data_IF_296286410053
#
_entry.id   IF_296286410053
#
_cell.length_a   1.000
_cell.length_b   1.000
_cell.length_c   1.000
_cell.angle_alpha   90.00
_cell.angle_beta   90.00
_cell.angle_gamma   90.00
#
_symmetry.space_group_name_H-M   'P 1'
#
loop_
_entity.id
_entity.type
_entity.pdbx_description
1 polymer ?
#
# COMPACT_ATOMS: atom_id res chain seq x y z
N UNK A 1 33.89 -22.29 -4.61
CA UNK A 1 34.19 -21.26 -3.54
C UNK A 1 33.32 -19.92 -4.14
N UNK A 2 33.66 -19.75 -5.37
CA UNK A 2 33.34 -18.13 -5.89
C UNK A 2 31.65 -18.03 -5.84
N UNK A 3 31.17 -19.11 -6.43
CA UNK A 3 29.73 -19.47 -7.34
C UNK A 3 28.88 -19.45 -5.88
N UNK A 4 29.35 -19.94 -4.69
CA UNK A 4 28.24 -19.56 -3.63
C UNK A 4 28.98 -18.53 -2.26
N UNK A 5 29.46 -18.09 -2.68
CA UNK A 5 29.93 -16.40 -1.99
C UNK A 5 28.94 -15.48 -2.70
N UNK A 6 28.60 -15.42 -4.00
CA UNK A 6 28.40 -14.80 -5.20
C UNK A 6 26.56 -14.93 -4.61
N UNK A 7 26.20 -16.20 -5.24
CA UNK A 7 24.73 -16.65 -4.49
C UNK A 7 24.11 -15.69 -3.27
N UNK A 8 25.07 -16.10 -1.90
CA UNK A 8 24.73 -15.76 -0.91
C UNK A 8 25.17 -14.35 -0.54
N UNK A 9 25.61 -13.08 -1.02
CA UNK A 9 25.76 -11.91 -1.24
C UNK A 9 24.63 -11.60 -2.05
N UNK A 10 23.94 -12.05 -3.07
CA UNK A 10 22.83 -11.54 -3.71
C UNK A 10 21.56 -12.16 -2.77
N UNK A 11 21.34 -12.69 -2.06
CA UNK A 11 20.50 -13.05 -1.46
C UNK A 11 20.35 -12.28 0.33
N UNK A 12 21.77 -11.86 0.36
CA UNK A 12 21.52 -10.56 1.57
C UNK A 12 21.12 -9.41 1.04
N UNK A 13 21.60 -8.96 -0.33
CA UNK A 13 21.29 -7.90 -0.58
C UNK A 13 19.56 -7.77 -1.14
N UNK A 14 19.32 -9.28 -1.51
CA UNK A 14 17.55 -8.71 -1.83
C UNK A 14 16.95 -9.18 -0.28
N UNK A 15 17.41 -9.74 0.40
CA UNK A 15 16.82 -9.39 2.24
C UNK A 15 16.73 -7.88 2.48
N UNK A 16 17.72 -7.83 2.52
CA UNK A 16 18.14 -6.04 3.00
C UNK A 16 17.05 -5.13 2.27
N UNK A 17 16.72 -5.24 0.99
CA UNK A 17 15.91 -4.65 0.25
C UNK A 17 14.50 -4.71 0.55
N UNK A 18 14.31 -5.78 0.66
CA UNK A 18 12.44 -6.26 0.82
C UNK A 18 12.50 -5.83 2.43
N UNK A 19 13.07 -6.26 3.43
CA UNK A 19 12.65 -5.25 5.04
C UNK A 19 13.01 -3.63 4.97
N UNK A 20 13.96 -3.28 3.60
CA UNK A 20 13.70 -1.92 3.79
C UNK A 20 12.42 -1.27 2.78
N UNK A 21 12.15 -2.22 2.01
CA UNK A 21 10.60 -1.94 1.53
C UNK A 21 9.00 -1.56 2.50
N UNK A 22 9.12 -2.69 3.17
CA UNK A 22 8.46 -2.99 4.67
C UNK A 22 8.43 -1.94 5.67
N UNK A 23 9.54 -1.58 5.86
CA UNK A 23 9.88 -0.31 6.88
C UNK A 23 9.24 0.25 6.23
N UNK A 24 9.68 1.09 4.58
CA UNK A 24 9.21 2.34 4.42
C UNK A 24 7.39 1.76 4.12
N UNK A 25 7.06 1.01 3.80
CA UNK A 25 4.92 0.52 4.15
C UNK A 25 4.65 0.38 5.51
N UNK A 26 5.53 0.06 6.40
CA UNK A 26 5.00 0.44 7.30
C UNK A 26 4.88 1.66 7.95
N UNK A 27 6.20 2.89 7.53
CA UNK A 27 5.80 4.25 8.28
C UNK A 27 4.96 4.71 7.54
N UNK A 28 4.55 4.57 5.96
CA UNK A 28 3.38 5.39 5.89
C UNK A 28 2.32 4.75 6.26
N UNK A 29 2.28 3.93 6.29
CA UNK A 29 0.48 3.06 7.12
C UNK A 29 0.68 3.41 8.39
N UNK A 30 1.73 3.94 9.22
CA UNK A 30 1.71 4.37 9.91
C UNK A 30 0.16 5.77 10.19
N UNK A 31 0.04 6.42 9.37
CA UNK A 31 -0.88 7.59 9.20
C UNK A 31 -2.10 6.95 9.51
N UNK A 32 -2.51 5.81 8.56
CA UNK A 32 -3.76 5.10 9.20
C UNK A 32 -4.52 4.84 10.38
N UNK A 33 -3.55 5.39 11.24
CA UNK A 33 -3.86 5.06 12.87
C UNK A 33 -4.89 5.73 13.46
N UNK A 34 -5.73 6.86 12.57
CA UNK A 34 -6.99 7.64 13.20
C UNK A 34 -7.91 6.73 12.29
N UNK A 35 -7.75 5.69 11.57
CA UNK A 35 -9.33 5.05 11.31
C UNK A 35 -9.66 3.81 12.39
N UNK A 36 -10.72 4.21 13.30
CA UNK A 36 -10.19 2.90 14.02
C UNK A 36 -11.17 1.34 13.71
N UNK A 37 -9.41 0.63 13.41
CA UNK A 37 -10.47 -0.72 12.89
C UNK A 37 -11.08 -1.09 14.19
N UNK A 38 -12.37 -1.92 14.14
CA UNK A 38 -13.29 -2.47 15.34
C UNK A 38 -12.70 -4.19 15.54
N UNK A 39 -12.23 -4.10 17.09
CA UNK A 39 -11.90 -5.05 17.54
C UNK A 39 -10.47 -5.68 17.00
N UNK A 40 -10.05 -6.74 17.23
CA UNK A 40 -8.49 -7.62 16.87
C UNK A 40 -8.40 -8.16 15.25
N UNK A 41 -9.27 -7.39 14.46
CA UNK A 41 -9.03 -7.31 13.26
C UNK A 41 -8.49 -6.59 12.42
N UNK A 42 -7.47 -6.73 11.53
CA UNK A 42 -6.56 -6.03 10.55
C UNK A 42 -7.50 -5.65 9.56
N UNK A 43 -8.44 -5.92 9.17
CA UNK A 43 -9.03 -4.95 8.53
C UNK A 43 -10.49 -3.67 8.62
N UNK A 44 -10.67 -3.07 8.13
CA UNK A 44 -11.54 -2.18 7.98
C UNK A 44 -13.13 -2.59 8.14
N UNK A 45 -13.92 -2.57 8.71
CA UNK A 45 -15.42 -2.98 8.62
C UNK A 45 -15.87 -2.35 7.23
N UNK A 46 -17.26 -2.86 6.95
CA UNK A 46 -17.76 -1.78 6.02
C UNK A 46 -17.96 -0.29 5.65
N UNK A 47 -18.60 0.02 6.84
CA UNK A 47 -18.31 0.87 7.12
C UNK A 47 -17.35 2.44 7.08
N UNK A 48 -16.02 1.10 7.20
CA UNK A 48 -15.05 2.17 7.56
C UNK A 48 -13.88 2.21 6.11
N UNK A 49 -14.32 1.39 5.41
CA UNK A 49 -13.56 1.43 3.83
C UNK A 49 -13.79 2.51 3.12
N UNK A 50 -14.67 3.20 3.64
CA UNK A 50 -14.57 4.42 2.62
C UNK A 50 -13.57 5.30 3.18
N UNK A 51 -13.50 5.75 4.60
CA UNK A 51 -12.06 6.60 5.41
C UNK A 51 -10.98 5.98 5.27
N UNK A 52 -11.18 4.21 5.14
CA UNK A 52 -9.70 3.85 4.96
C UNK A 52 -9.63 3.79 3.41
N UNK A 53 -10.23 3.70 2.07
CA UNK A 53 -9.62 4.07 0.56
C UNK A 53 -9.42 5.85 0.66
N UNK A 54 -9.85 6.52 1.24
CA UNK A 54 -9.33 7.73 1.46
C UNK A 54 -7.98 7.96 2.08
N UNK A 55 -7.84 7.22 3.30
CA UNK A 55 -6.53 7.51 3.64
C UNK A 55 -5.15 6.81 2.98
N UNK A 56 -6.07 5.56 2.40
CA UNK A 56 -5.36 4.62 1.40
C UNK A 56 -4.12 5.60 0.01
N UNK A 57 -5.45 5.86 -0.34
CA UNK A 57 -5.19 6.93 -1.37
C UNK A 57 -4.30 7.96 -1.50
N UNK A 58 -4.57 8.93 -0.30
CA UNK A 58 -4.24 10.35 -0.52
C UNK A 58 -3.35 10.38 0.66
N UNK A 59 -3.28 9.36 1.63
CA UNK A 59 -1.45 9.56 2.40
C UNK A 59 -0.61 8.41 1.96
N UNK A 60 -1.14 7.05 2.37
CA UNK A 60 -0.32 5.90 2.11
C UNK A 60 0.37 6.07 0.85
N UNK A 61 -0.30 5.65 -0.34
CA UNK A 61 0.37 5.29 -1.24
C UNK A 61 1.14 7.16 -2.07
N UNK A 62 0.75 8.19 -2.06
CA UNK A 62 1.82 9.04 -2.10
C UNK A 62 3.23 8.85 -1.94
N UNK A 63 3.11 8.53 -0.02
CA UNK A 63 4.52 8.16 0.98
C UNK A 63 5.05 7.33 0.43
N UNK A 64 4.39 6.29 0.02
CA UNK A 64 5.30 5.18 -1.02
C UNK A 64 5.78 5.21 -2.22
N UNK A 65 4.50 6.25 -2.96
CA UNK A 65 5.58 6.40 -4.37
C UNK A 65 6.96 7.56 -4.18
N UNK A 66 6.69 8.13 -3.18
CA UNK A 66 7.68 9.60 -3.16
C UNK A 66 9.03 8.51 -2.47
N UNK A 67 8.49 7.38 -1.55
CA UNK A 67 9.80 7.00 -1.07
C UNK A 67 10.49 5.86 -1.59
N UNK A 68 9.79 5.12 -2.30
CA UNK A 68 10.69 3.95 -3.40
C UNK A 68 10.38 4.89 -4.94
N UNK A 69 10.08 5.88 -4.96
CA UNK A 69 10.44 6.48 -6.47
C UNK A 69 10.15 5.77 -7.63
N UNK A 70 8.80 5.84 -7.30
CA UNK A 70 7.62 4.75 -8.18
C UNK A 70 6.67 5.80 -8.77
N UNK A 71 6.77 5.67 -10.00
CA UNK A 71 5.76 6.70 -10.95
C UNK A 71 4.33 6.81 -10.37
N UNK A 72 3.66 7.42 -10.45
CA UNK A 72 2.57 8.17 -9.75
C UNK A 72 1.89 9.03 -10.58
N UNK A 73 0.48 8.75 -10.69
CA UNK A 73 -0.23 9.99 -11.48
C UNK A 73 -1.58 10.84 -10.91
N UNK A 74 -1.48 10.33 -9.39
CA UNK A 74 -2.51 10.42 -8.44
C UNK A 74 -4.01 9.75 -8.65
N UNK A 75 -4.28 8.97 -9.88
CA UNK A 75 -5.33 8.25 -10.14
C UNK A 75 -5.43 7.00 -9.08
N UNK A 76 -6.80 6.63 -9.33
CA UNK A 76 -6.97 5.30 -8.23
C UNK A 76 -6.87 4.16 -8.84
N UNK A 77 -6.08 4.25 -9.91
CA UNK A 77 -5.51 2.84 -10.31
C UNK A 77 -3.73 3.15 -10.14
N UNK A 78 -3.43 4.04 -10.65
CA UNK A 78 -1.95 4.26 -10.12
C UNK A 78 -1.70 4.12 -8.66
N UNK A 79 -2.42 4.61 -7.83
CA UNK A 79 -2.11 4.59 -6.70
C UNK A 79 -2.30 2.99 -5.95
N UNK A 80 -2.99 2.11 -6.79
CA UNK A 80 -2.79 0.78 -6.35
C UNK A 80 -2.15 -0.20 -7.03
N UNK A 81 -1.65 0.63 -8.24
CA UNK A 81 -0.41 -0.35 -8.77
C UNK A 81 1.40 0.24 -7.78
N UNK A 82 0.92 1.32 -7.15
CA UNK A 82 2.32 1.84 -6.04
C UNK A 82 2.21 0.58 -4.39
N UNK A 83 1.14 0.41 -4.60
CA UNK A 83 0.84 -0.97 -3.87
C UNK A 83 1.28 -2.05 -4.05
N UNK A 84 1.08 -2.34 -5.05
CA UNK A 84 1.49 -3.98 -5.88
C UNK A 84 2.97 -3.93 -5.93
N UNK A 85 3.46 -2.81 -6.53
CA UNK A 85 4.71 -2.65 -6.69
C UNK A 85 6.01 -2.74 -5.26
N UNK A 86 5.06 -2.46 -4.64
CA UNK A 86 5.48 -2.03 -2.91
C UNK A 86 5.85 -3.99 -2.22
N UNK A 87 4.35 -4.56 -2.55
CA UNK A 87 4.14 -5.81 -2.46
C UNK A 87 5.23 -6.43 -3.74
N UNK A 88 5.18 -6.48 -4.56
CA UNK A 88 6.51 -7.32 -5.65
C UNK A 88 7.65 -7.28 -5.13
N UNK A 89 8.10 -6.03 -4.65
CA UNK A 89 9.12 -6.14 -3.94
C UNK A 89 10.22 -6.47 -2.75
N UNK A 90 8.58 -6.64 -2.01
CA UNK A 90 8.67 -7.03 -0.83
C UNK A 90 8.56 -8.55 -0.46
N UNK A 91 7.67 -9.20 -0.94
CA UNK A 91 6.74 -10.40 -1.12
C UNK A 91 5.91 -10.36 0.27
N UNK A 92 5.85 -9.24 0.91
CA UNK A 92 4.61 -9.18 2.89
C UNK A 92 3.52 -9.35 2.57
N UNK A 93 2.87 -10.25 3.44
CA UNK A 93 1.65 -10.74 3.65
C UNK A 93 1.00 -9.93 4.09
N UNK A 94 1.67 -8.56 4.54
CA UNK A 94 0.78 -7.14 5.17
C UNK A 94 0.16 -6.68 3.74
N UNK A 95 1.30 -6.22 3.21
CA UNK A 95 0.91 -5.75 2.04
C UNK A 95 0.05 -5.96 1.14
N UNK A 96 0.15 -7.30 0.96
CA UNK A 96 -0.10 -8.46 -0.38
C UNK A 96 -2.16 -7.91 0.32
N UNK A 97 -2.41 -7.79 2.22
CA UNK A 97 -3.55 -7.78 2.18
C UNK A 97 -4.64 -6.50 1.76
N UNK A 98 -3.40 -5.58 1.94
CA UNK A 98 -3.75 -4.13 1.47
C UNK A 98 -4.28 -4.13 0.34
N UNK A 99 -3.14 -4.55 -0.67
CA UNK A 99 -3.32 -4.76 -2.16
C UNK A 99 -4.77 -4.92 -2.49
N UNK A 100 -5.29 -6.27 -1.75
CA UNK A 100 -6.05 -6.79 -2.32
C UNK A 100 -7.17 -5.83 -1.76
N UNK A 101 -7.43 -5.59 -0.39
CA UNK A 101 -8.26 -4.60 -0.11
C UNK A 101 -8.74 -3.32 -0.99
N UNK A 102 -7.52 -2.71 -1.64
CA UNK A 102 -7.31 -1.66 -1.74
C UNK A 102 -8.22 -1.83 -3.31
N UNK A 103 -7.84 -3.04 -3.90
CA UNK A 103 -8.12 -3.06 -5.12
C UNK A 103 -9.69 -3.75 -5.16
N UNK A 104 -10.43 -4.58 -4.16
CA UNK A 104 -11.58 -4.87 -4.03
C UNK A 104 -12.64 -3.76 -3.74
N UNK A 105 -12.30 -3.29 -2.57
CA UNK A 105 -12.63 -1.89 -1.73
C UNK A 105 -12.81 -0.85 -2.24
N UNK A 106 -11.46 -0.18 -2.77
CA UNK A 106 -11.12 1.43 -3.69
C UNK A 106 -11.44 0.93 -4.99
N UNK A 107 -10.72 0.44 -5.75
CA UNK A 107 -10.54 0.23 -7.21
C UNK A 107 -12.66 -0.19 -7.48
N UNK A 108 -12.89 -1.27 -7.38
CA UNK A 108 -13.72 -1.94 -7.69
C UNK A 108 -15.24 -1.64 -7.12
N UNK A 109 -15.07 -1.14 -6.54
CA UNK A 109 -16.36 -0.37 -5.53
C UNK A 109 -16.92 1.14 -5.07
N UNK A 110 -15.86 1.62 -5.88
CA UNK A 110 -15.95 3.47 -5.48
C UNK A 110 -16.61 4.33 -6.91
N UNK A 111 -18.22 4.05 -7.25
CA UNK A 111 -18.72 5.11 -7.16
C UNK A 111 -19.74 5.54 -6.71
N UNK A 112 -20.28 5.15 -5.81
CA UNK A 112 -21.54 5.83 -4.76
C UNK A 112 -21.67 6.97 -3.79
N UNK A 113 -19.92 6.29 -2.92
CA UNK A 113 -20.12 7.64 -1.78
C UNK A 113 -18.61 8.40 -2.07
N UNK A 114 -18.62 8.85 -3.38
CA UNK A 114 -17.42 9.45 -3.32
C UNK A 114 -17.34 11.03 -4.19
N UNK A 115 -18.67 11.00 -5.18
CA UNK A 115 -18.99 12.27 -5.70
C UNK A 115 -20.10 12.98 -4.43
N UNK A 116 -18.99 14.26 -4.04
CA UNK A 116 -19.49 15.19 -3.44
C UNK A 116 -19.98 16.27 -3.88
N UNK A 117 -20.61 17.67 -4.05
CA UNK A 117 -20.88 18.82 -4.47
C UNK A 117 -19.45 19.64 -5.08
N UNK A 118 -18.60 18.87 -4.83
CA UNK A 118 -17.06 19.98 -5.40
C UNK A 118 -16.53 19.22 -6.05
N UNK A 119 -17.10 17.75 -6.55
CA UNK A 119 -16.37 17.15 -7.49
C UNK A 119 -16.93 17.96 -8.66
N UNK A 120 -17.89 18.77 -9.12
CA UNK A 120 -18.22 19.18 -9.91
C UNK A 120 -18.08 21.07 -10.21
N UNK A 121 -17.28 21.50 -9.18
CA UNK A 121 -16.83 22.79 -8.78
C UNK A 121 -15.37 22.91 -9.94
#
# INVERSE_FOLDING_TARGET
>A
MTVVVLLILLLTLVRARNNEILSVYKSCRASEKTVPTSGNSTFPSSSQLPEWCLTMRHDVAPCIAEKLLVEDDGSISSRGNVLLHAYEQSEDDEIKKDVKLYHYGCLYNSWHNFIDENCYK
#
